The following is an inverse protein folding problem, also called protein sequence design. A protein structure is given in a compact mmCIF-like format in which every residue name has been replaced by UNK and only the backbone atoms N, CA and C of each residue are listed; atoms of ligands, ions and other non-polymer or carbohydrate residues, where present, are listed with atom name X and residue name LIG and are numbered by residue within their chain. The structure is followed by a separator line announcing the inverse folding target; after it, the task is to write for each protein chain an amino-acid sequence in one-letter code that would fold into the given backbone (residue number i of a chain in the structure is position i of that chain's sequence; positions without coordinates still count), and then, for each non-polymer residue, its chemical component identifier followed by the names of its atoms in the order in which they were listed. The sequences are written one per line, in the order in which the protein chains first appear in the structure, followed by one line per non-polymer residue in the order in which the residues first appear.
data_IF_511300153802
#
_entry.id   IF_511300153802
#
_cell.length_a   1.000
_cell.length_b   1.000
_cell.length_c   1.000
_cell.angle_alpha   90.00
_cell.angle_beta   90.00
_cell.angle_gamma   90.00
#
_symmetry.space_group_name_H-M   'P 1'
#
loop_
_entity.id
_entity.type
_entity.pdbx_description
1 polymer ?
#
# COMPACT_ATOMS: atom_id res chain seq x y z
N UNK A 1 -12.93 -18.85 2.21
CA UNK A 1 -14.24 -19.71 1.59
C UNK A 1 -14.61 -18.47 0.77
N UNK A 2 -15.63 -19.20 -0.28
CA UNK A 2 -16.45 -17.96 -0.74
C UNK A 2 -17.81 -17.98 -0.46
N UNK A 3 -18.09 -16.71 -0.15
CA UNK A 3 -19.30 -15.84 -0.12
C UNK A 3 -20.40 -15.87 -0.95
N UNK A 4 -20.22 -15.30 -1.97
CA UNK A 4 -20.79 -14.95 -3.68
C UNK A 4 -19.24 -15.54 -4.66
N UNK A 5 -19.83 -15.25 -6.30
CA UNK A 5 -18.87 -15.18 -7.17
C UNK A 5 -18.24 -13.67 -7.07
N UNK A 6 -16.72 -13.43 -6.69
CA UNK A 6 -16.21 -12.63 -6.41
C UNK A 6 -15.87 -12.08 -4.95
N UNK A 7 -17.08 -12.74 -4.27
CA UNK A 7 -16.79 -12.46 -2.73
C UNK A 7 -16.16 -13.31 -1.74
N UNK A 8 -14.85 -13.58 -0.89
CA UNK A 8 -14.46 -14.39 -0.31
C UNK A 8 -14.08 -13.89 1.49
N UNK A 9 -14.23 -14.51 2.33
CA UNK A 9 -14.14 -14.43 3.62
C UNK A 9 -12.26 -15.58 3.63
N UNK A 10 -11.45 -15.05 4.44
CA UNK A 10 -9.68 -15.76 4.43
C UNK A 10 -10.23 -15.55 6.26
N UNK A 11 -10.38 -16.83 7.02
CA UNK A 11 -10.25 -17.36 8.29
C UNK A 11 -8.29 -17.22 8.47
N UNK A 12 -7.89 -16.52 9.55
CA UNK A 12 -6.14 -16.83 10.05
C UNK A 12 -6.36 -16.60 11.25
N UNK A 13 -6.67 -17.73 11.78
CA UNK A 13 -7.02 -18.20 13.32
C UNK A 13 -5.63 -17.82 13.98
N UNK A 14 -5.49 -16.97 15.10
CA UNK A 14 -4.22 -17.05 15.92
C UNK A 14 -4.72 -16.77 17.33
N UNK A 15 -4.51 -16.91 18.38
CA UNK A 15 -4.30 -17.04 19.66
C UNK A 15 -3.29 -15.92 20.09
N UNK A 16 -2.04 -15.67 19.56
CA UNK A 16 -0.68 -14.48 19.50
C UNK A 16 -1.57 -13.36 20.25
N UNK A 17 -2.33 -13.24 19.98
CA UNK A 17 -2.59 -10.97 20.23
C UNK A 17 -4.55 -11.15 21.26
N UNK A 18 -4.51 -10.33 21.88
CA UNK A 18 -5.13 -9.80 22.68
C UNK A 18 -6.54 -9.14 22.01
N UNK A 19 -6.25 -9.09 20.66
CA UNK A 19 -6.93 -8.15 19.81
C UNK A 19 -7.76 -9.44 18.23
N UNK A 20 -8.70 -9.21 18.01
CA UNK A 20 -9.13 -9.38 16.75
C UNK A 20 -8.96 -8.44 15.96
N UNK A 21 -8.95 -8.80 14.35
CA UNK A 21 -8.80 -8.16 13.32
C UNK A 21 -9.73 -7.95 12.09
N UNK A 22 -10.58 -7.25 11.55
CA UNK A 22 -11.37 -7.57 10.37
C UNK A 22 -10.52 -6.38 9.40
N UNK A 23 -10.57 -7.03 8.18
CA UNK A 23 -10.57 -6.22 7.06
C UNK A 23 -11.14 -6.38 5.89
N UNK A 24 -11.84 -5.28 5.80
CA UNK A 24 -12.78 -5.31 4.76
C UNK A 24 -12.26 -5.09 2.96
N UNK A 25 -11.39 -5.64 2.42
CA UNK A 25 -10.69 -5.31 0.91
C UNK A 25 -11.30 -5.53 -0.16
N UNK A 26 -12.02 -4.14 -1.09
CA UNK A 26 -12.27 -3.89 -2.06
C UNK A 26 -10.90 -3.60 -3.32
N UNK A 27 -10.93 -4.93 -3.98
CA UNK A 27 -9.73 -4.42 -5.04
C UNK A 27 -10.67 -4.60 -6.84
N UNK A 28 -10.23 -3.41 -7.01
CA UNK A 28 -10.38 -3.30 -9.24
C UNK A 28 -9.32 -2.90 -9.76
N UNK A 29 -9.59 -2.77 -10.67
CA UNK A 29 -8.37 -2.31 -11.80
C UNK A 29 -7.97 -1.14 -11.40
N UNK A 30 -6.48 -1.18 -11.77
CA UNK A 30 -5.55 -0.18 -11.71
C UNK A 30 -6.43 0.80 -12.85
N UNK A 31 -6.83 2.27 -12.28
CA UNK A 31 -7.12 3.14 -13.64
C UNK A 31 -6.87 4.62 -13.36
N UNK A 32 -6.05 5.48 -13.68
CA UNK A 32 -5.49 6.66 -13.89
C UNK A 32 -6.61 7.63 -13.16
N UNK A 33 -8.25 7.17 -14.16
CA UNK A 33 -9.09 8.08 -13.95
C UNK A 33 -9.85 7.90 -12.23
N UNK A 34 -9.42 6.57 -12.08
CA UNK A 34 -10.80 6.37 -10.50
C UNK A 34 -9.54 6.05 -9.04
N UNK A 35 -8.43 6.18 -9.52
CA UNK A 35 -6.93 6.08 -8.50
C UNK A 35 -7.27 7.67 -7.52
N UNK A 36 -7.52 8.79 -7.49
CA UNK A 36 -8.03 9.78 -7.03
C UNK A 36 -9.66 9.98 -6.23
N UNK A 37 -10.52 8.97 -6.96
CA UNK A 37 -12.12 8.93 -6.36
C UNK A 37 -11.74 7.81 -5.22
N UNK A 38 -10.83 6.90 -5.22
CA UNK A 38 -10.74 5.52 -4.07
C UNK A 38 -9.78 5.87 -3.58
N UNK A 39 -9.23 7.16 -3.45
CA UNK A 39 -8.12 7.54 -2.29
C UNK A 39 -9.20 8.49 -1.38
N UNK A 40 -9.70 9.40 -2.14
CA UNK A 40 -11.06 9.99 -1.83
C UNK A 40 -12.03 9.10 -0.60
N UNK A 41 -12.53 8.32 -1.31
CA UNK A 41 -13.57 7.25 -1.02
C UNK A 41 -12.81 6.68 0.27
N UNK A 42 -11.23 6.07 0.59
CA UNK A 42 -10.77 6.07 1.54
C UNK A 42 -10.96 6.66 3.17
N UNK A 43 -10.38 8.33 2.83
CA UNK A 43 -11.12 9.28 3.15
C UNK A 43 -12.29 9.09 4.74
N UNK A 44 -12.99 9.21 3.55
CA UNK A 44 -14.66 9.06 3.85
C UNK A 44 -14.82 8.11 4.64
N UNK A 45 -14.55 7.08 4.47
CA UNK A 45 -14.77 5.78 5.12
C UNK A 45 -14.31 5.46 6.69
N UNK A 46 -13.31 6.69 7.08
CA UNK A 46 -12.70 6.55 8.43
C UNK A 46 -13.17 7.82 8.77
N UNK A 47 -14.37 9.00 8.09
CA UNK A 47 -14.66 9.78 9.03
C UNK A 47 -16.13 10.44 9.59
N UNK A 48 -16.94 9.58 8.65
CA UNK A 48 -18.34 9.91 9.39
C UNK A 48 -19.07 8.76 8.72
N UNK A 49 -20.57 8.75 9.24
CA UNK A 49 -21.43 7.90 8.80
C UNK A 49 -22.82 8.71 8.83
N UNK A 50 -23.92 7.45 8.19
CA UNK A 50 -24.85 8.59 8.91
C UNK A 50 -25.85 8.38 10.19
N UNK A 51 -24.89 7.21 10.72
CA UNK A 51 -25.33 7.06 12.32
C UNK A 51 -24.51 7.92 12.84
N UNK A 52 -23.28 8.36 12.63
CA UNK A 52 -22.09 8.86 13.51
C UNK A 52 -21.68 9.75 12.12
N UNK A 53 -22.98 10.93 12.33
CA UNK A 53 -22.34 12.32 10.95
C UNK A 53 -21.21 12.97 11.55
N UNK A 54 -20.91 13.56 12.73
CA UNK A 54 -19.44 14.03 13.04
C UNK A 54 -18.33 13.31 13.24
N UNK A 55 -16.62 13.70 12.89
CA UNK A 55 -15.92 13.45 13.29
C UNK A 55 -15.69 13.20 14.68
N UNK A 56 -16.34 14.07 15.33
CA UNK A 56 -16.22 13.37 16.76
C UNK A 56 -17.33 12.32 17.17
N UNK A 57 -18.71 12.57 16.97
CA UNK A 57 -19.44 11.42 17.31
C UNK A 57 -19.39 9.80 16.64
N UNK A 58 -18.05 9.60 15.83
CA UNK A 58 -17.59 8.29 14.82
C UNK A 58 -16.43 8.28 15.55
N UNK A 59 -16.12 8.98 16.19
CA UNK A 59 -14.41 8.28 17.32
C UNK A 59 -15.37 8.69 18.80
N UNK A 60 -15.92 8.82 19.36
CA UNK A 60 -17.04 8.72 20.65
C UNK A 60 -17.15 7.37 20.41
N UNK A 61 -18.09 6.66 19.45
CA UNK A 61 -18.16 5.77 18.90
C UNK A 61 -17.39 4.59 19.29
N UNK A 62 -16.10 4.62 18.65
CA UNK A 62 -15.01 3.64 18.40
C UNK A 62 -14.33 3.73 19.87
N UNK A 63 -14.37 4.67 20.52
CA UNK A 63 -13.89 4.77 21.91
C UNK A 63 -14.78 4.43 23.13
N UNK A 64 -16.63 3.99 22.62
CA UNK A 64 -17.16 3.09 23.38
C UNK A 64 -17.21 1.71 23.30
N UNK A 65 -16.82 1.17 21.82
CA UNK A 65 -16.54 0.26 21.42
C UNK A 65 -15.29 -0.37 22.21
N UNK A 66 -14.70 0.12 23.34
CA UNK A 66 -13.52 -0.34 24.39
C UNK A 66 -12.27 0.05 23.37
N UNK A 67 -12.26 0.95 22.94
CA UNK A 67 -10.57 1.69 22.00
C UNK A 67 -10.37 1.23 20.88
N UNK A 68 -12.12 0.17 20.04
CA UNK A 68 -11.65 -0.37 18.85
C UNK A 68 -10.83 0.99 17.84
N UNK A 69 -10.05 0.55 17.12
CA UNK A 69 -9.74 1.46 16.27
C UNK A 69 -9.63 0.90 14.22
N UNK A 70 -10.22 2.22 14.17
CA UNK A 70 -10.12 2.02 12.64
C UNK A 70 -9.32 2.59 11.83
N UNK A 71 -8.79 1.95 10.43
CA UNK A 71 -8.00 2.50 10.02
C UNK A 71 -8.63 2.10 7.82
N UNK A 72 -7.83 3.47 7.26
CA UNK A 72 -8.25 2.65 5.79
C UNK A 72 -6.92 2.52 5.15
N UNK A 73 -6.45 1.85 4.20
CA UNK A 73 -5.85 1.72 3.42
C UNK A 73 -5.65 1.87 2.26
N UNK A 74 -4.62 2.41 1.03
CA UNK A 74 -4.85 2.60 -0.07
C UNK A 74 -3.85 1.49 -0.69
N UNK A 75 -3.52 0.52 -1.66
CA UNK A 75 -2.37 0.08 -2.05
C UNK A 75 -2.65 -0.21 -3.50
N UNK A 76 -1.78 -0.52 -4.54
CA UNK A 76 -1.83 -0.98 -5.71
C UNK A 76 -0.60 -2.64 -5.70
N UNK A 77 -1.30 -3.09 -6.38
CA UNK A 77 -0.08 -4.39 -7.22
C UNK A 77 -0.31 -4.87 -8.71
N UNK A 78 0.97 -4.71 -9.19
CA UNK A 78 0.90 -4.78 -10.20
C UNK A 78 -0.72 -3.69 -11.08
N UNK A 79 -1.06 -4.23 -12.16
CA UNK A 79 -2.96 -3.54 -12.37
C UNK A 79 -3.82 -3.57 -11.35
N UNK A 80 -3.84 -3.39 -10.48
CA UNK A 80 -4.83 -3.51 -8.91
C UNK A 80 -4.83 -2.31 -8.22
N UNK A 81 -5.69 -1.88 -7.78
CA UNK A 81 -6.03 -0.94 -6.74
C UNK A 81 -6.74 -1.15 -5.87
N UNK A 82 -6.40 -1.56 -4.59
CA UNK A 82 -7.34 -1.62 -3.27
C UNK A 82 -7.51 -1.00 -2.72
N UNK A 83 -8.46 -0.56 -1.84
CA UNK A 83 -9.03 -0.20 -0.81
C UNK A 83 -9.46 -1.05 0.68
N UNK A 84 -8.48 -1.10 1.57
CA UNK A 84 -8.93 -1.53 3.05
C UNK A 84 -9.83 -0.97 3.71
N UNK A 85 -10.59 -1.26 4.26
CA UNK A 85 -11.07 -0.75 5.64
C UNK A 85 -11.00 -1.94 7.10
N UNK A 86 -10.13 -1.26 7.70
CA UNK A 86 -9.51 -2.50 8.84
C UNK A 86 -9.84 -1.78 10.32
N UNK A 87 -10.59 -2.82 10.87
CA UNK A 87 -11.10 -2.52 12.27
C UNK A 87 -10.42 -3.33 13.27
N UNK A 88 -9.46 -3.13 14.26
CA UNK A 88 -8.79 -3.90 15.57
C UNK A 88 -9.56 -3.68 16.85
N UNK A 89 -10.23 -4.37 17.43
CA UNK A 89 -10.28 -4.73 18.44
C UNK A 89 -10.16 -5.73 19.61
N UNK A 90 -10.78 -5.83 20.97
CA UNK A 90 -10.55 -6.66 21.97
C UNK A 90 -11.33 -7.97 21.76
N UNK A 91 -10.24 -8.64 22.45
CA UNK A 91 -11.20 -10.29 22.29
C UNK A 91 -12.40 -9.90 23.21
N UNK A 92 -13.69 -10.65 22.75
CA UNK A 92 -14.99 -10.63 24.02
C UNK A 92 -14.17 -11.35 25.80
N UNK A 93 -12.97 -11.84 25.76
CA UNK A 93 -12.84 -12.67 27.02
C UNK A 93 -11.66 -11.52 27.64
N UNK A 94 -11.48 -10.34 27.18
CA UNK A 94 -11.04 -9.23 27.83
C UNK A 94 -12.17 -8.36 28.53
N UNK A 95 -13.57 -8.15 28.05
CA UNK A 95 -14.65 -7.56 27.84
C UNK A 95 -15.56 -7.56 29.41
N UNK A 96 -15.92 -7.09 30.22
CA UNK A 96 -16.84 -7.37 31.55
C UNK A 96 -18.43 -7.13 31.05
N UNK A 97 -18.41 -7.79 29.71
CA UNK A 97 -19.88 -7.10 29.05
C UNK A 97 -20.30 -8.58 28.85
N UNK A 98 -21.55 -8.71 28.91
CA UNK A 98 -22.46 -9.98 28.54
C UNK A 98 -22.46 -10.00 27.05
N UNK A 99 -22.52 -9.01 26.39
CA UNK A 99 -22.58 -8.73 24.85
C UNK A 99 -20.96 -8.65 23.97
N UNK A 100 -21.01 -9.23 22.89
CA UNK A 100 -20.09 -10.08 22.06
C UNK A 100 -20.03 -8.87 21.32
N UNK A 101 -18.63 -8.06 21.42
CA UNK A 101 -18.09 -7.26 21.07
C UNK A 101 -17.79 -7.08 19.21
N UNK A 102 -17.91 -8.56 19.02
CA UNK A 102 -17.85 -9.03 17.28
C UNK A 102 -19.52 -8.26 16.90
N UNK A 103 -20.28 -8.39 17.63
CA UNK A 103 -21.44 -7.81 16.91
C UNK A 103 -21.24 -6.36 16.39
N UNK A 104 -21.08 -5.69 17.44
CA UNK A 104 -21.13 -4.26 17.90
C UNK A 104 -19.97 -3.89 16.38
N UNK A 105 -19.14 -4.56 16.53
CA UNK A 105 -17.89 -4.25 15.42
C UNK A 105 -18.41 -4.31 14.09
N UNK A 106 -19.12 -5.53 13.78
CA UNK A 106 -19.65 -5.60 12.71
C UNK A 106 -20.86 -4.78 12.10
N UNK A 107 -21.21 -4.53 13.22
CA UNK A 107 -22.60 -3.34 13.07
C UNK A 107 -21.74 -2.27 12.35
N UNK A 108 -20.76 -2.19 13.37
CA UNK A 108 -19.77 -0.88 13.01
C UNK A 108 -19.54 -0.27 11.47
N UNK A 109 -19.09 -1.50 10.74
CA UNK A 109 -18.72 -1.77 9.89
C UNK A 109 -19.35 -1.58 8.51
N UNK A 110 -20.60 -2.32 8.81
CA UNK A 110 -21.99 -2.26 8.27
C UNK A 110 -21.89 -0.51 8.09
N UNK A 111 -22.39 0.16 8.93
CA UNK A 111 -22.66 1.25 8.91
C UNK A 111 -21.85 2.37 8.18
N UNK A 112 -20.81 1.72 8.14
CA UNK A 112 -19.25 2.42 7.05
C UNK A 112 -19.67 2.01 5.80
N UNK A 113 -19.86 0.99 5.47
CA UNK A 113 -19.93 0.46 4.06
C UNK A 113 -21.14 0.85 3.59
N UNK A 114 -22.01 0.77 4.31
CA UNK A 114 -23.87 0.57 3.43
C UNK A 114 -24.77 1.83 3.97
N UNK A 115 -24.44 2.56 5.40
CA UNK A 115 -24.87 3.65 5.54
C UNK A 115 -24.05 4.89 5.61
N UNK A 116 -23.21 5.54 4.77
CA UNK A 116 -22.74 6.44 4.58
C UNK A 116 -22.94 7.60 4.28
N UNK A 117 -22.33 8.75 5.57
CA UNK A 117 -22.64 9.97 5.06
C UNK A 117 -22.85 10.34 3.53
N UNK A 118 -24.40 10.45 3.18
CA UNK A 118 -24.18 11.19 2.01
C UNK A 118 -25.85 11.84 1.63
N UNK A 119 -25.87 12.77 0.66
CA UNK A 119 -27.15 13.48 0.64
C UNK A 119 -27.45 13.05 -0.60
N UNK A 120 -28.75 12.39 -1.19
CA UNK A 120 -29.28 12.69 -2.67
C UNK A 120 -28.02 11.75 -3.54
N UNK A 121 -27.69 10.65 -3.83
CA UNK A 121 -26.56 10.25 -4.11
C UNK A 121 -25.24 10.94 -4.35
N UNK A 122 -24.93 11.55 -3.62
CA UNK A 122 -23.20 12.25 -3.31
C UNK A 122 -23.32 12.29 -2.03
N UNK A 123 -21.70 12.35 -1.60
CA UNK A 123 -21.45 12.61 -0.14
C UNK A 123 -21.74 14.48 0.53
N UNK A 124 -21.86 14.11 1.68
CA UNK A 124 -22.04 15.75 2.22
C UNK A 124 -21.09 16.55 1.72
N UNK A 125 -21.26 17.36 1.19
CA UNK A 125 -20.13 18.44 0.58
C UNK A 125 -19.44 19.04 1.53
N UNK A 126 -19.80 19.24 2.80
CA UNK A 126 -18.72 20.03 3.65
C UNK A 126 -17.60 19.02 4.29
N UNK A 127 -18.47 17.33 4.60
CA UNK A 127 -17.22 16.59 4.85
C UNK A 127 -16.53 16.08 3.68
N UNK A 128 -16.68 15.94 2.76
CA UNK A 128 -15.99 15.78 1.52
C UNK A 128 -14.92 16.72 1.25
N UNK A 129 -15.47 18.28 1.48
CA UNK A 129 -14.63 19.30 1.16
C UNK A 129 -13.40 18.88 2.23
N UNK A 130 -13.22 19.04 3.19
CA UNK A 130 -12.33 18.71 4.11
C UNK A 130 -11.46 17.84 3.65
N UNK A 131 -12.01 16.48 3.92
CA UNK A 131 -11.33 15.31 3.12
C UNK A 131 -10.41 15.28 2.02
N UNK A 132 -11.12 16.34 1.14
CA UNK A 132 -10.62 16.48 -0.36
C UNK A 132 -9.25 17.68 -0.21
N UNK A 133 -9.02 18.42 0.81
CA UNK A 133 -8.45 19.53 1.23
C UNK A 133 -7.44 18.76 2.16
N UNK A 134 -7.65 18.01 2.61
CA UNK A 134 -6.82 17.37 3.22
C UNK A 134 -5.85 16.21 2.79
N UNK A 135 -6.62 15.70 1.61
CA UNK A 135 -5.82 14.44 0.86
C UNK A 135 -4.78 15.42 -0.36
N UNK A 136 -5.86 16.30 -0.57
CA UNK A 136 -4.73 17.68 -1.60
C UNK A 136 -3.21 18.30 -0.70
N UNK A 137 -3.07 18.33 0.75
CA UNK A 137 -2.36 18.86 1.89
C UNK A 137 -0.93 17.82 1.68
N UNK A 138 -1.86 16.67 2.06
CA UNK A 138 -1.33 15.37 2.05
C UNK A 138 -0.02 15.06 1.17
N UNK A 139 -0.38 15.02 -0.36
CA UNK A 139 0.00 14.63 -0.94
C UNK A 139 1.12 16.02 -1.61
N UNK A 140 1.00 17.43 -1.83
CA UNK A 140 1.86 18.34 -1.56
C UNK A 140 2.85 18.41 -0.56
N UNK A 141 3.15 17.85 0.48
CA UNK A 141 3.84 17.90 1.60
C UNK A 141 4.53 16.53 0.93
N UNK A 142 4.32 15.40 0.60
CA UNK A 142 4.63 14.45 -0.11
C UNK A 142 5.70 14.71 -0.84
N UNK A 143 4.88 15.56 -1.80
CA UNK A 143 5.93 15.94 -2.87
C UNK A 143 6.77 16.98 -2.93
N UNK A 144 7.11 17.47 -1.22
CA UNK A 144 8.23 18.32 -0.71
C UNK A 144 9.51 17.48 -0.38
N UNK A 145 9.14 15.83 -0.23
CA UNK A 145 10.10 15.27 -0.36
C UNK A 145 10.90 14.39 -1.49
N UNK A 146 12.08 15.14 -1.30
CA UNK A 146 13.24 14.44 -3.06
C UNK A 146 13.10 13.42 -3.35
N UNK A 147 12.78 12.72 -2.43
CA UNK A 147 13.07 11.05 -2.64
C UNK A 147 11.70 10.59 -3.22
N UNK A 148 10.71 11.09 -2.70
CA UNK A 148 9.50 10.65 -3.39
C UNK A 148 9.15 11.10 -4.22
N UNK A 149 9.84 12.34 -4.31
CA UNK A 149 9.54 13.21 -5.88
C UNK A 149 10.15 12.70 -6.87
N UNK A 150 11.44 12.26 -6.19
CA UNK A 150 12.36 11.45 -7.61
C UNK A 150 12.06 10.16 -8.00
N UNK A 151 11.47 9.48 -6.93
CA UNK A 151 10.23 7.90 -7.48
C UNK A 151 9.41 7.83 -8.08
N UNK A 152 8.69 9.78 -8.02
CA UNK A 152 7.39 9.71 -9.17
C UNK A 152 7.52 9.72 -10.44
N UNK A 153 8.96 10.65 -10.53
CA UNK A 153 9.20 11.25 -11.58
C UNK A 153 10.08 10.01 -12.56
N UNK A 154 10.26 9.38 -11.86
CA UNK A 154 11.44 8.06 -12.34
C UNK A 154 10.50 6.57 -12.48
N UNK A 155 9.51 6.57 -12.34
CA UNK A 155 8.34 5.85 -12.24
C UNK A 155 7.43 6.30 -13.85
N UNK A 156 6.95 7.46 -13.38
CA UNK A 156 6.47 8.27 -15.24
C UNK A 156 7.21 8.10 -16.18
N UNK A 157 9.06 8.05 -16.13
CA UNK A 157 9.80 7.85 -16.95
C UNK A 157 9.93 6.70 -17.66
N UNK A 158 9.65 5.54 -16.68
CA UNK A 158 9.95 4.30 -16.58
C UNK A 158 8.46 3.43 -17.41
N UNK A 159 7.48 4.00 -16.41
CA UNK A 159 6.32 3.28 -17.17
C UNK A 159 5.60 3.81 -18.29
N UNK A 160 5.23 2.71 -19.70
CA UNK A 160 4.47 2.87 -20.42
C UNK A 160 3.15 3.00 -19.94
N UNK A 161 2.55 2.07 -19.75
CA UNK A 161 1.07 2.09 -18.75
C UNK A 161 0.84 3.52 -18.01
N UNK A 162 -0.26 4.06 -18.49
CA UNK A 162 -0.72 5.56 -17.98
C UNK A 162 -1.02 5.05 -16.55
N UNK A 163 -1.58 3.97 -15.79
CA UNK A 163 -2.04 4.00 -14.90
C UNK A 163 -1.39 3.92 -13.83
N UNK A 164 0.45 2.99 -14.53
CA UNK A 164 1.40 2.71 -13.28
C UNK A 164 1.98 4.29 -12.95
N UNK A 165 2.40 5.17 -14.00
CA UNK A 165 2.78 6.25 -13.76
C UNK A 165 1.80 7.40 -12.57
N UNK A 166 1.08 6.97 -12.04
CA UNK A 166 0.58 8.05 -10.99
C UNK A 166 0.09 6.68 -9.61
N UNK A 167 0.97 7.38 -8.56
CA UNK A 167 0.32 7.46 -6.92
C UNK A 167 -0.75 6.74 -6.65
N UNK A 168 -0.13 5.72 -5.55
CA UNK A 168 -1.41 5.26 -5.38
C UNK A 168 -2.97 5.74 -5.10
N UNK A 169 -2.16 7.12 -4.26
CA UNK A 169 -3.57 8.25 -3.81
C UNK A 169 -4.08 9.68 -4.60
N UNK A 170 -3.53 9.21 -6.28
CA UNK A 170 -3.17 10.02 -7.28
C UNK A 170 -2.11 11.28 -7.07
N UNK A 171 -2.80 12.48 -7.53
CA UNK A 171 -2.10 13.36 -7.99
C UNK A 171 -2.56 14.59 -7.56
N UNK A 172 -2.57 16.28 -6.85
CA UNK A 172 -2.80 17.15 -6.24
C UNK A 172 -3.72 17.21 -7.27
N UNK A 173 -4.07 17.77 -8.48
CA UNK A 173 -4.89 17.56 -9.82
C UNK A 173 -5.67 16.90 -10.01
N UNK A 174 -5.55 15.56 -10.05
CA UNK A 174 -6.89 14.40 -10.19
C UNK A 174 -7.74 14.51 -9.03
N UNK A 175 -6.98 15.14 -7.64
CA UNK A 175 -7.94 15.27 -6.80
C UNK A 175 -8.92 16.31 -6.74
N UNK A 176 -8.16 17.79 -6.89
CA UNK A 176 -8.83 18.68 -6.82
C UNK A 176 -9.99 18.79 -8.49
N UNK A 177 -9.88 17.63 -9.39
CA UNK A 177 -10.87 17.56 -10.65
C UNK A 177 -12.26 16.74 -9.86
N UNK A 178 -12.13 16.07 -8.82
CA UNK A 178 -13.16 15.06 -7.68
C UNK A 178 -14.18 16.37 -7.44
N UNK A 179 -15.18 15.64 -7.35
CA UNK A 179 -16.85 15.57 -6.61
C UNK A 179 -17.18 14.90 -5.68
N UNK A 180 -17.58 15.61 -4.63
CA UNK A 180 -18.67 14.50 -3.61
C UNK A 180 -19.55 13.60 -4.69
N UNK A 181 -19.83 14.02 -5.52
CA UNK A 181 -20.75 13.06 -6.91
C UNK A 181 -19.97 12.17 -7.29
N UNK A 182 -18.56 12.46 -7.67
CA UNK A 182 -17.95 11.58 -7.97
C UNK A 182 -17.28 10.70 -7.55
N UNK A 183 -16.69 11.23 -6.66
CA UNK A 183 -16.09 9.94 -5.40
C UNK A 183 -17.21 8.99 -4.82
N UNK A 184 -18.76 9.64 -4.93
CA UNK A 184 -19.60 8.32 -4.59
C UNK A 184 -19.90 7.57 -4.85
N UNK A 185 -20.23 8.02 -6.68
CA UNK A 185 -20.23 6.88 -7.72
C UNK A 185 -19.26 5.87 -8.00
N UNK A 186 -17.97 6.37 -7.31
CA UNK A 186 -16.91 5.60 -7.71
C UNK A 186 -17.15 4.66 -6.28
N UNK A 187 -17.17 4.79 -4.98
CA UNK A 187 -17.58 4.28 -3.68
C UNK A 187 -18.93 3.67 -4.05
N UNK A 188 -20.10 3.44 -4.78
CA UNK A 188 -21.37 2.15 -5.07
C UNK A 188 -20.39 1.38 -6.66
N UNK A 189 -19.42 1.73 -7.24
CA UNK A 189 -18.98 0.90 -8.14
C UNK A 189 -17.74 -0.11 -7.33
N UNK A 190 -17.47 0.67 -6.50
CA UNK A 190 -16.71 -0.14 -5.39
C UNK A 190 -17.09 -1.11 -4.29
N UNK A 191 -18.18 -1.48 -4.16
CA UNK A 191 -19.04 -2.08 -3.34
C UNK A 191 -19.84 -3.63 -4.30
N UNK A 192 -19.63 -2.89 -5.37
CA UNK A 192 -21.17 -3.51 -6.56
C UNK A 192 -19.64 -4.29 -7.79
N UNK A 193 -18.55 -3.80 -7.81
CA UNK A 193 -18.04 -4.00 -9.01
C UNK A 193 -16.48 -4.63 -8.49
N UNK A 194 -16.07 -4.37 -7.44
CA UNK A 194 -14.96 -4.62 -7.06
C UNK A 194 -15.00 -6.21 -6.13
N UNK A 195 -13.75 -6.74 -6.68
CA UNK A 195 -13.41 -8.18 -5.26
C UNK A 195 -13.53 -7.78 -4.00
N UNK A 196 -14.19 -8.54 -3.22
CA UNK A 196 -13.98 -8.49 -2.42
C UNK A 196 -13.50 -9.66 -1.23
N UNK A 197 -12.55 -9.37 -0.60
CA UNK A 197 -11.64 -10.35 0.32
C UNK A 197 -12.21 -9.27 1.81
N UNK A 198 -12.77 -10.31 2.57
CA UNK A 198 -12.86 -10.11 4.20
C UNK A 198 -11.50 -10.85 5.04
N UNK A 199 -10.68 -10.39 5.63
CA UNK A 199 -10.15 -11.32 6.57
C UNK A 199 -10.31 -11.21 8.05
N UNK A 200 -10.08 -12.08 8.47
CA UNK A 200 -10.52 -12.42 10.46
C UNK A 200 -9.11 -13.09 10.64
N UNK A 201 -8.76 -11.78 11.71
CA UNK A 201 -7.26 -12.49 12.13
C UNK A 201 -7.49 -12.59 13.55
N UNK A 202 -7.46 -13.41 14.22
CA UNK A 202 -7.66 -13.93 15.64
C UNK A 202 -8.41 -14.91 16.19
N UNK A 203 -9.67 -15.04 16.80
CA UNK A 203 -10.23 -15.77 17.29
C UNK A 203 -11.80 -15.67 16.89
N UNK A 204 -12.15 -16.54 15.98
CA UNK A 204 -13.24 -15.97 15.79
C UNK A 204 -14.66 -17.78 15.63
N UNK A 205 -15.70 -17.60 15.71
CA UNK A 205 -16.64 -18.85 15.54
C UNK A 205 -16.74 -18.43 14.10
N UNK A 206 -16.67 -19.25 13.00
CA UNK A 206 -16.92 -18.90 11.58
C UNK A 206 -18.04 -19.26 11.43
N UNK A 207 -19.17 -19.43 11.60
CA UNK A 207 -20.34 -19.81 11.92
C UNK A 207 -21.08 -18.16 12.29
N UNK A 208 -20.66 -18.02 13.16
CA UNK A 208 -20.98 -16.59 14.06
C UNK A 208 -20.52 -15.12 12.48
N UNK A 209 -19.28 -15.71 12.46
CA UNK A 209 -19.36 -14.49 11.28
C UNK A 209 -19.59 -14.53 9.73
N UNK A 210 -19.85 -15.83 9.73
CA UNK A 210 -21.04 -16.08 8.44
C UNK A 210 -22.56 -15.93 8.12
N UNK A 211 -22.55 -15.74 9.82
CA UNK A 211 -24.24 -15.56 9.95
C UNK A 211 -24.21 -13.35 9.86
N UNK A 212 -23.08 -13.15 10.67
CA UNK A 212 -23.14 -11.96 10.32
C UNK A 212 -22.97 -11.27 8.53
N UNK A 213 -22.46 -11.94 8.14
CA UNK A 213 -21.60 -11.76 6.80
C UNK A 213 -22.81 -11.55 5.95
N UNK A 214 -24.00 -12.47 5.84
CA UNK A 214 -25.22 -12.81 5.43
C UNK A 214 -26.07 -11.60 5.45
N UNK A 215 -25.60 -10.15 6.91
CA UNK A 215 -26.62 -9.14 6.74
C UNK A 215 -25.69 -8.52 5.84
N UNK A 216 -24.56 -8.32 5.16
CA UNK A 216 -24.07 -7.79 4.39
C UNK A 216 -25.10 -7.84 2.72
N UNK A 217 -24.96 -6.49 1.99
CA UNK A 217 -25.97 -7.09 0.69
C UNK A 217 -24.98 -7.26 -0.58
N UNK A 218 -23.75 -8.53 0.02
CA UNK A 218 -22.69 -9.09 -0.86
C UNK A 218 -23.38 -9.73 -2.17
N UNK A 219 -23.85 -9.59 -2.79
CA UNK A 219 -24.25 -9.80 -4.16
C UNK A 219 -22.65 -10.27 -5.06
N UNK A 220 -23.00 -11.51 -5.55
CA UNK A 220 -22.29 -12.09 -7.14
C UNK A 220 -22.03 -11.11 -7.84
N UNK A 221 -20.14 -11.11 -8.26
CA UNK A 221 -20.03 -10.23 -9.26
C UNK A 221 -18.32 -10.72 -10.00
N UNK A 222 -18.51 -10.40 -11.63
CA UNK A 222 -17.38 -11.38 -12.20
C UNK A 222 -16.11 -9.85 -11.70
N UNK A 223 -15.20 -10.47 -11.50
CA UNK A 223 -13.55 -9.31 -11.57
C UNK A 223 -12.51 -10.20 -12.27
N UNK A 224 -12.20 -9.38 -13.12
CA UNK A 224 -11.16 -10.00 -14.24
C UNK A 224 -10.15 -9.10 -13.46
N UNK A 225 -8.43 -9.18 -12.50
CA UNK A 225 -7.98 -8.59 -12.46
C UNK A 225 -6.60 -9.31 -12.51
N UNK A 226 -5.52 -8.11 -12.85
CA UNK A 226 -4.15 -8.40 -12.97
C UNK A 226 -3.59 -8.34 -12.49
N UNK A 227 -2.67 -8.94 -11.56
CA UNK A 227 -1.37 -8.46 -10.32
C UNK A 227 -0.47 -8.49 -10.68
N UNK A 228 -0.42 -8.54 -12.22
CA UNK A 228 1.41 -8.71 -12.88
C UNK A 228 1.11 -7.54 -14.00
N UNK A 229 2.17 -7.11 -14.38
CA UNK A 229 2.38 -6.25 -15.30
C UNK A 229 3.62 -6.41 -16.13
N UNK A 230 3.67 -6.75 -17.22
CA UNK A 230 4.96 -7.31 -17.88
C UNK A 230 4.99 -5.57 -18.96
N UNK A 231 5.97 -4.77 -18.35
CA UNK A 231 6.62 -3.61 -18.94
C UNK A 231 7.45 -3.87 -20.40
N UNK A 232 7.10 -3.56 -21.32
CA UNK A 232 8.01 -3.86 -22.82
C UNK A 232 9.29 -3.95 -22.54
N UNK A 233 10.28 -4.42 -22.96
CA UNK A 233 11.58 -4.54 -22.74
C UNK A 233 11.98 -2.79 -23.75
N UNK A 234 12.87 -2.45 -23.44
CA UNK A 234 13.21 -0.97 -24.37
C UNK A 234 14.74 -1.19 -24.12
N UNK A 235 15.89 -1.49 -25.26
CA UNK A 235 16.99 -1.27 -24.96
C UNK A 235 17.16 0.75 -24.87
N UNK A 236 16.56 1.67 -25.15
CA UNK A 236 16.64 2.75 -24.75
C UNK A 236 16.69 3.48 -24.02
N UNK A 237 17.67 3.79 -23.09
CA UNK A 237 17.84 4.64 -21.56
C UNK A 237 16.94 6.12 -21.83
N UNK A 238 16.36 6.30 -20.65
CA UNK A 238 15.52 7.47 -20.91
C UNK A 238 16.29 7.85 -19.68
N UNK A 239 16.57 9.52 -20.00
CA UNK A 239 16.99 10.58 -18.51
C UNK A 239 15.69 11.81 -18.84
N UNK A 240 15.32 12.41 -17.47
CA UNK A 240 15.53 13.39 -17.13
C UNK A 240 16.08 14.10 -16.09
N UNK A 241 16.42 14.89 -16.14
CA UNK A 241 17.50 16.25 -15.49
C UNK A 241 16.47 16.88 -14.98
N UNK A 242 16.08 17.18 -13.80
CA UNK A 242 15.69 18.51 -13.36
C UNK A 242 16.23 19.11 -12.35
N UNK A 243 16.41 20.32 -12.31
CA UNK A 243 17.19 20.94 -11.11
C UNK A 243 16.04 21.74 -10.10
N UNK A 244 15.70 21.52 -8.95
CA UNK A 244 15.46 21.97 -7.81
C UNK A 244 16.12 22.74 -6.41
N UNK A 245 15.41 23.95 -6.20
CA UNK A 245 15.92 23.70 -4.63
C UNK A 245 16.66 23.48 -3.59
N UNK A 246 17.52 22.56 -3.27
CA UNK A 246 17.59 21.28 -2.46
C UNK A 246 18.93 21.57 -2.01
N UNK A 247 19.56 20.52 -0.83
CA UNK A 247 20.68 21.27 -0.10
C UNK A 247 21.62 19.60 -1.10
N UNK A 248 20.56 18.41 -1.20
CA UNK A 248 21.12 17.05 -2.32
C UNK A 248 20.43 17.21 -3.38
N UNK A 249 21.21 16.64 -4.41
CA UNK A 249 21.03 15.81 -5.76
C UNK A 249 20.20 14.49 -5.52
N UNK A 250 19.27 14.39 -6.03
CA UNK A 250 18.59 12.95 -6.15
C UNK A 250 19.30 11.95 -7.11
N UNK A 251 19.73 10.66 -7.00
CA UNK A 251 20.03 9.96 -8.00
C UNK A 251 19.14 8.98 -8.05
N UNK A 252 18.33 8.88 -9.30
CA UNK A 252 17.19 7.52 -9.27
C UNK A 252 17.04 6.85 -10.06
N UNK A 253 17.35 5.59 -10.54
CA UNK A 253 17.45 4.37 -11.68
C UNK A 253 16.73 3.19 -11.57
N UNK A 254 15.82 3.37 -12.58
CA UNK A 254 14.98 2.41 -12.63
C UNK A 254 15.72 1.21 -13.38
N UNK A 255 15.69 -0.44 -13.38
CA UNK A 255 15.93 -1.44 -13.97
C UNK A 255 14.91 -2.62 -14.03
N UNK A 256 14.37 -3.07 -14.83
CA UNK A 256 13.70 -4.30 -15.66
C UNK A 256 14.26 -5.51 -15.17
N UNK A 257 13.81 -6.37 -13.88
CA UNK A 257 13.89 -7.77 -13.72
C UNK A 257 12.66 -8.58 -14.57
N UNK A 258 13.14 -10.20 -14.56
CA UNK A 258 11.84 -11.24 -15.25
C UNK A 258 11.48 -11.81 -13.94
N UNK A 259 11.60 -11.56 -12.69
CA UNK A 259 11.00 -12.03 -11.98
C UNK A 259 9.58 -11.63 -11.62
N UNK A 260 8.80 -12.48 -11.25
CA UNK A 260 7.00 -11.99 -10.59
C UNK A 260 7.01 -12.60 -9.49
N UNK A 261 5.80 -12.08 -8.49
CA UNK A 261 5.99 -12.37 -7.14
C UNK A 261 5.20 -14.07 -7.60
N UNK A 262 5.54 -14.62 -6.67
CA UNK A 262 5.22 -16.27 -6.67
C UNK A 262 6.32 -17.51 -7.68
N UNK A 263 7.22 -16.56 -8.24
CA UNK A 263 7.82 -17.19 -9.18
C UNK A 263 8.85 -17.84 -8.32
N UNK A 264 9.48 -19.22 -8.63
CA UNK A 264 10.67 -20.33 -8.00
C UNK A 264 11.74 -19.07 -7.47
N UNK A 265 12.00 -18.26 -8.27
CA UNK A 265 13.20 -17.10 -8.16
C UNK A 265 12.91 -16.08 -7.24
N UNK A 266 11.29 -16.06 -6.72
CA UNK A 266 11.35 -14.68 -6.16
C UNK A 266 12.17 -14.55 -4.78
N UNK A 267 12.15 -15.69 -3.89
CA UNK A 267 13.39 -15.74 -3.10
C UNK A 267 14.65 -15.13 -3.10
N UNK A 268 15.06 -15.75 -4.10
CA UNK A 268 16.40 -15.53 -4.76
C UNK A 268 16.52 -13.88 -4.98
N UNK A 269 15.71 -13.07 -5.36
CA UNK A 269 15.04 -11.79 -5.67
C UNK A 269 15.28 -10.52 -4.49
N UNK A 270 14.64 -11.46 -3.33
CA UNK A 270 14.84 -10.98 -2.02
C UNK A 270 15.92 -10.89 -1.73
N UNK A 271 16.76 -12.03 -1.54
CA UNK A 271 18.66 -12.04 -1.38
C UNK A 271 19.16 -11.07 -2.33
N UNK A 272 19.08 -11.42 -3.34
CA UNK A 272 19.56 -10.20 -3.99
C UNK A 272 19.57 -9.18 -4.20
N UNK A 273 18.00 -8.14 -3.33
CA UNK A 273 17.87 -6.89 -2.90
C UNK A 273 18.47 -6.44 -1.86
N UNK A 274 18.85 -7.37 -0.81
CA UNK A 274 19.39 -7.54 0.46
C UNK A 274 20.87 -7.41 0.33
N UNK A 275 21.43 -8.28 -0.66
CA UNK A 275 22.86 -7.96 -0.61
C UNK A 275 23.36 -6.94 -1.89
N UNK A 276 22.33 -5.97 -2.52
CA UNK A 276 22.33 -4.77 -3.19
C UNK A 276 22.95 -3.41 -2.37
N UNK A 277 21.66 -3.59 -1.98
CA UNK A 277 21.08 -2.15 -1.64
C UNK A 277 20.14 -1.99 -0.42
N UNK A 278 19.15 -2.95 0.13
CA UNK A 278 17.96 -2.53 1.60
C UNK A 278 18.57 -2.57 2.73
N UNK A 279 19.84 -3.05 2.58
CA UNK A 279 20.55 -3.32 4.61
C UNK A 279 21.53 -2.39 4.35
N UNK A 280 21.92 -1.58 5.80
CA UNK A 280 23.25 -1.13 6.17
C UNK A 280 24.62 -2.18 5.69
N UNK A 281 24.55 -3.46 5.62
CA UNK A 281 26.07 -4.12 4.83
C UNK A 281 25.87 -4.68 3.63
N UNK A 282 24.91 -3.77 3.16
CA UNK A 282 24.81 -3.97 1.39
C UNK A 282 26.01 -3.21 0.43
N UNK A 283 26.26 -4.09 -0.51
CA UNK A 283 27.37 -3.63 -1.58
C UNK A 283 27.19 -1.68 -2.00
N UNK A 284 26.11 -1.50 -2.20
CA UNK A 284 25.70 -0.24 -2.45
C UNK A 284 26.02 0.98 -1.19
N UNK A 285 25.70 0.07 0.11
CA UNK A 285 26.24 1.20 1.49
C UNK A 285 27.12 0.98 1.93
N UNK A 286 28.16 -0.06 1.78
CA UNK A 286 29.17 -0.16 2.17
C UNK A 286 30.43 0.87 1.14
N UNK A 287 30.06 0.21 0.44
CA UNK A 287 30.88 0.71 -1.43
C UNK A 287 31.15 2.06 -1.64
N UNK A 288 29.56 2.44 -1.75
CA UNK A 288 29.38 4.04 -2.60
C UNK A 288 29.63 4.62 -1.88
N UNK A 289 28.64 4.46 -0.54
CA UNK A 289 28.41 5.41 0.70
C UNK A 289 29.54 5.38 1.77
N UNK A 290 29.81 4.64 2.39
CA UNK A 290 31.26 4.13 3.45
C UNK A 290 32.49 4.48 2.63
N UNK A 291 33.11 3.68 1.73
CA UNK A 291 34.26 3.58 0.97
C UNK A 291 34.84 5.13 0.49
N UNK A 292 34.17 4.92 -0.71
CA UNK A 292 34.13 6.08 -1.74
C UNK A 292 33.47 7.12 -1.23
N UNK A 293 32.49 7.62 -0.28
CA UNK A 293 32.09 8.66 0.10
C UNK A 293 31.46 9.38 -0.72
N UNK A 294 30.62 8.83 -1.90
CA UNK A 294 30.02 9.42 -3.07
C UNK A 294 28.61 10.02 -2.50
N UNK A 295 27.56 8.64 -1.99
CA UNK A 295 26.25 9.44 -1.39
C UNK A 295 26.37 9.36 0.44
N UNK A 296 25.48 10.15 0.58
CA UNK A 296 24.83 10.36 2.25
C UNK A 296 23.99 9.32 2.26
N UNK A 297 22.84 9.05 1.50
CA UNK A 297 22.54 7.91 1.55
C UNK A 297 22.10 7.06 0.41
N UNK A 298 21.90 5.97 0.28
CA UNK A 298 21.35 4.81 -0.93
C UNK A 298 20.82 3.42 -0.52
N UNK A 299 20.07 2.69 -1.36
CA UNK A 299 19.30 1.97 -1.24
C UNK A 299 18.81 1.36 -2.36
N UNK A 300 18.37 -0.22 -2.63
CA UNK A 300 17.14 -0.34 -3.46
C UNK A 300 16.34 -1.01 -3.09
N UNK A 301 15.14 -0.86 -4.09
CA UNK A 301 13.68 -1.53 -4.00
C UNK A 301 13.35 -2.42 -5.04
N UNK A 302 12.45 -2.84 -4.54
CA UNK A 302 11.68 -4.02 -6.10
C UNK A 302 10.50 -4.00 -5.80
N UNK A 303 9.63 -4.09 -7.31
CA UNK A 303 8.34 -4.86 -7.06
C UNK A 303 8.12 -5.61 -7.94
N UNK A 304 7.96 -6.70 -7.54
CA UNK A 304 7.88 -8.16 -8.01
C UNK A 304 6.25 -8.16 -8.85
N UNK A 305 5.40 -7.01 -8.60
CA UNK A 305 4.42 -7.08 -9.58
C UNK A 305 4.10 -6.45 -10.76
N UNK A 306 5.58 -5.17 -11.06
CA UNK A 306 5.48 -4.93 -12.29
C UNK A 306 7.36 -5.18 -12.77
N UNK A 307 7.96 -5.88 -11.96
CA UNK A 307 9.30 -6.33 -12.39
C UNK A 307 10.31 -5.32 -12.44
N UNK A 308 9.84 -3.81 -11.35
CA UNK A 308 10.65 -3.18 -11.12
C UNK A 308 11.64 -2.37 -10.21
N UNK A 309 13.37 -2.96 -10.54
CA UNK A 309 13.95 -2.60 -9.49
C UNK A 309 14.40 -0.95 -9.33
N UNK A 310 14.17 -0.46 -8.28
CA UNK A 310 14.71 1.07 -8.32
C UNK A 310 16.05 0.83 -6.91
N UNK A 311 17.11 1.87 -7.73
CA UNK A 311 18.09 2.15 -6.35
C UNK A 311 18.17 3.52 -6.46
N UNK A 312 18.19 4.38 -5.42
CA UNK A 312 18.23 5.80 -5.04
C UNK A 312 19.77 6.15 -4.81
N UNK A 313 19.71 7.01 -4.77
CA UNK A 313 20.72 7.69 -3.66
C UNK A 313 20.72 9.21 -4.13
N UNK A 314 21.19 10.01 -2.22
CA UNK A 314 21.18 11.30 -2.12
C UNK A 314 23.13 11.85 -2.45
N UNK A 315 23.37 12.57 -3.35
CA UNK A 315 24.76 13.30 -3.89
C UNK A 315 24.82 14.15 -4.15
N UNK A 316 26.19 14.41 -3.91
CA UNK A 316 26.60 15.95 -4.25
C UNK A 316 26.08 15.84 -5.96
N UNK A 317 25.95 17.35 -6.83
CA UNK A 317 25.85 17.32 -7.56
C UNK A 317 26.93 16.76 -8.65
N UNK A 318 28.28 17.05 -8.07
CA UNK A 318 29.66 16.67 -8.61
C UNK A 318 29.68 15.33 -8.80
N UNK A 319 29.27 14.75 -7.85
CA UNK A 319 29.80 13.05 -7.55
C UNK A 319 28.66 12.02 -8.67
N UNK A 320 27.51 12.82 -9.23
CA UNK A 320 26.73 12.44 -9.88
C UNK A 320 27.23 10.80 -11.27
N UNK A 321 27.96 11.67 -11.91
CA UNK A 321 28.42 10.72 -12.95
C UNK A 321 29.34 9.27 -11.99
N UNK A 322 30.25 9.58 -11.21
CA UNK A 322 31.00 8.34 -10.18
C UNK A 322 30.00 7.23 -9.25
N UNK A 323 29.20 8.23 -8.70
CA UNK A 323 27.82 7.65 -8.15
C UNK A 323 26.83 6.37 -9.24
N UNK A 324 27.08 6.39 -10.15
CA UNK A 324 26.10 6.25 -11.15
C UNK A 324 27.10 5.20 -11.73
N UNK A 325 28.59 5.15 -11.88
CA UNK A 325 29.43 4.26 -12.49
C UNK A 325 29.19 3.00 -11.01
N UNK A 326 29.65 3.64 -10.19
CA UNK A 326 30.03 3.03 -9.03
C UNK A 326 28.71 1.46 -8.43
N UNK A 327 26.82 2.64 -8.65
CA UNK A 327 26.05 1.42 -8.45
C UNK A 327 25.94 0.87 -9.97
N UNK A 328 26.28 1.11 -11.08
CA UNK A 328 25.99 -0.42 -11.93
C UNK A 328 27.03 -1.38 -11.59
N UNK A 329 28.61 -1.02 -11.60
CA UNK A 329 29.35 -1.61 -10.95
C UNK A 329 29.34 -2.86 -9.95
N UNK A 330 28.42 -2.11 -8.86
CA UNK A 330 28.28 -3.53 -7.51
C UNK A 330 26.70 -3.98 -8.15
N UNK A 331 25.91 -3.50 -8.77
CA UNK A 331 24.44 -4.11 -9.41
C UNK A 331 25.39 -5.27 -10.93
N UNK A 332 26.47 -4.96 -11.01
CA UNK A 332 26.85 -6.19 -12.03
C UNK A 332 27.75 -6.96 -11.22
N UNK A 333 28.42 -6.82 -10.18
CA UNK A 333 29.57 -7.86 -9.55
C UNK A 333 28.44 -9.18 -8.86
N UNK A 334 27.23 -8.25 -8.46
CA UNK A 334 26.04 -8.93 -7.74
C UNK A 334 25.81 -10.08 -8.62
N UNK A 335 24.89 -9.23 -9.93
CA UNK A 335 24.66 -10.16 -11.31
C UNK A 335 25.72 -11.61 -11.76
N UNK A 336 26.82 -11.22 -11.61
CA UNK A 336 27.91 -12.03 -12.00
C UNK A 336 28.60 -12.93 -10.48
N UNK A 337 28.11 -13.12 -9.12
CA UNK A 337 28.10 -14.15 -8.75
C UNK A 337 29.51 -13.66 -7.95
N UNK A 338 29.97 -12.18 -8.41
CA UNK A 338 31.09 -11.54 -7.47
C UNK A 338 30.86 -10.84 -6.12
N UNK A 339 30.73 -11.88 -4.88
CA UNK A 339 30.21 -11.10 -4.15
C UNK A 339 30.63 -12.42 -2.94
N UNK A 340 30.91 -11.55 -1.54
CA UNK A 340 31.64 -12.56 -0.43
C UNK A 340 30.65 -13.02 0.15
N UNK A 341 30.85 -14.47 0.63
CA UNK A 341 29.93 -15.74 1.77
C UNK A 341 29.68 -14.83 2.69
N UNK A 342 30.12 -13.94 3.46
CA UNK A 342 29.98 -13.12 4.54
C UNK A 342 28.74 -12.27 4.21
N UNK A 343 28.41 -11.65 3.22
CA UNK A 343 27.84 -10.78 2.37
C UNK A 343 26.43 -11.47 2.38
N UNK A 344 26.32 -12.64 1.70
CA UNK A 344 24.98 -13.37 1.60
C UNK A 344 24.94 -14.67 2.99
N UNK A 345 25.73 -14.17 3.76
CA UNK A 345 25.27 -14.89 4.70
C UNK A 345 24.71 -14.36 5.69
N UNK A 346 25.13 -13.01 6.34
CA UNK A 346 24.71 -11.78 6.68
C UNK A 346 23.17 -11.56 5.89
N UNK A 347 23.36 -10.91 4.97
CA UNK A 347 22.16 -10.96 4.73
C UNK A 347 20.92 -11.78 4.66
N UNK A 348 21.04 -13.60 4.38
CA UNK A 348 19.83 -14.79 5.12
C UNK A 348 19.77 -14.29 6.28
N UNK A 349 20.67 -14.03 7.35
CA UNK A 349 19.95 -14.25 8.80
C UNK A 349 19.19 -12.92 9.02
N UNK A 350 19.36 -11.62 8.32
CA UNK A 350 19.06 -10.72 8.61
C UNK A 350 17.35 -10.47 8.05
N UNK A 351 17.16 -11.42 6.98
CA UNK A 351 15.71 -11.46 6.13
C UNK A 351 14.86 -12.27 7.02
N UNK A 352 15.84 -13.34 7.65
CA UNK A 352 15.04 -14.63 8.18
C UNK A 352 14.52 -13.57 9.69
N UNK A 353 15.66 -12.93 10.49
CA UNK A 353 15.16 -11.94 11.56
C UNK A 353 13.68 -11.12 11.34
N UNK A 354 14.46 -10.52 10.24
CA UNK A 354 13.00 -9.88 10.22
C UNK A 354 11.66 -10.31 10.08
N UNK A 355 11.69 -11.88 9.16
CA UNK A 355 10.37 -12.46 8.84
C UNK A 355 10.05 -12.98 10.30
N UNK A 356 10.96 -13.21 11.27
CA UNK A 356 10.23 -13.70 12.95
C UNK A 356 9.71 -12.68 13.28
N UNK A 357 10.33 -11.05 13.11
CA UNK A 357 10.29 -9.74 13.60
C UNK A 357 8.78 -9.81 13.46
N UNK A 358 8.34 -9.93 11.91
CA UNK A 358 7.16 -9.72 10.96
C UNK A 358 5.82 -10.34 11.95
N UNK A 359 6.27 -11.62 12.18
CA UNK A 359 5.34 -12.62 12.93
C UNK A 359 4.87 -12.04 14.40
N UNK A 360 5.50 -10.43 15.17
CA UNK A 360 5.31 -9.90 16.05
C UNK A 360 4.22 -9.63 15.90
N UNK A 361 3.84 -9.24 14.73
CA UNK A 361 2.75 -8.02 14.47
C UNK A 361 1.89 -8.07 13.78
N UNK A 362 0.25 -8.05 13.58
CA UNK A 362 -0.81 -8.57 13.21
C UNK A 362 -1.12 -7.85 12.20
N UNK A 363 -0.24 -6.84 12.03
CA UNK A 363 -0.62 -5.95 10.52
C UNK A 363 0.19 -6.05 9.37
N UNK A 364 1.19 -7.52 9.85
CA UNK A 364 2.35 -7.88 8.33
C UNK A 364 1.93 -9.43 8.52
#
# INVERSE_FOLDING_TARGET
MKIADGVYVHFIPTQKYKTNRIVFRMTGSLNKQTIAKRALVSQMLATANQTYPTVQSFKERLASLYGTQLSTKVSTKGLTHSVDIELTYLKDFFIPMNTSLFWEVLGFLMDCLYNPLSIVAQYQNKVFDIEKQNLMTYLDVDTENNYYYSEVQGRELYFVNEALKVPKYGRVELVEAETSFTAYQEFQSMLTKDRIDIFMVGEFDDYQVLRGLHRFPLEGRQVDLQFSYNQPYSKVVKEKIETRQTSQSILQLGCQFPCQYGDKDYFALIVFNGMLGEFAHSALFTKIREKEGLAYSIGSQFDAFTGLLEIYAGIEKSNRNQAMRGIIRELNHIKLGRFSSSLFNQTKKIIRMNALLSDDHALT
#
